data_IF_806479586003
#
_entry.id   IF_806479586003
#
_cell.length_a   1.000
_cell.length_b   1.000
_cell.length_c   1.000
_cell.angle_alpha   90.00
_cell.angle_beta   90.00
_cell.angle_gamma   90.00
#
_symmetry.space_group_name_H-M   'P 1'
#
loop_
_entity.id
_entity.type
_entity.pdbx_description
1 polymer ?
#
# COMPACT_ATOMS: atom_id res chain seq x y z
N UNK A 1 -0.06 -8.90 24.93
CA UNK A 1 0.54 -9.36 23.61
C UNK A 1 -1.13 -9.99 22.75
N UNK A 2 -1.06 -9.62 21.55
CA UNK A 2 -2.07 -10.07 20.83
C UNK A 2 -1.98 -11.39 20.20
N UNK A 3 -1.36 -11.92 20.62
CA UNK A 3 -0.67 -13.79 19.93
C UNK A 3 -0.72 -13.55 18.34
N UNK A 4 -0.71 -12.87 18.00
CA UNK A 4 -0.57 -12.81 16.43
C UNK A 4 0.69 -13.27 16.10
N UNK A 5 0.94 -14.28 14.94
CA UNK A 5 2.36 -14.99 14.58
C UNK A 5 2.69 -13.96 13.14
N UNK A 6 3.89 -12.91 13.35
CA UNK A 6 4.79 -12.14 12.49
C UNK A 6 6.09 -12.60 12.03
N UNK A 7 6.39 -12.20 10.44
CA UNK A 7 7.26 -12.44 10.21
C UNK A 7 7.82 -11.09 9.31
N UNK A 8 9.11 -10.61 9.57
CA UNK A 8 9.50 -9.39 8.88
C UNK A 8 10.28 -10.57 7.86
N UNK A 9 10.69 -9.44 6.35
CA UNK A 9 10.80 -9.63 5.48
C UNK A 9 11.84 -8.64 4.87
N UNK A 10 12.94 -8.77 4.69
CA UNK A 10 13.78 -7.05 3.99
C UNK A 10 14.20 -7.47 2.63
N UNK A 11 14.25 -6.60 1.99
CA UNK A 11 14.93 -6.78 0.98
C UNK A 11 16.58 -6.75 0.24
N UNK A 12 16.81 -5.99 1.70
CA UNK A 12 18.54 -6.64 1.85
C UNK A 12 18.70 -7.41 3.22
N UNK A 13 19.81 -8.30 3.53
CA UNK A 13 19.84 -9.69 3.72
C UNK A 13 20.51 -8.65 4.91
N UNK A 14 20.06 -9.25 6.17
CA UNK A 14 20.45 -9.13 7.65
C UNK A 14 20.29 -10.07 8.55
N UNK A 15 21.49 -11.00 8.78
CA UNK A 15 21.42 -12.06 9.48
C UNK A 15 20.89 -11.58 10.94
N UNK A 16 20.61 -12.58 11.31
CA UNK A 16 19.74 -12.78 12.68
C UNK A 16 18.87 -12.01 13.40
N UNK A 17 18.37 -11.04 12.26
CA UNK A 17 17.28 -10.12 12.58
C UNK A 17 16.14 -10.18 12.00
N UNK A 18 16.27 -10.84 10.67
CA UNK A 18 15.34 -11.01 9.82
C UNK A 18 15.05 -11.90 8.84
N UNK A 19 14.39 -12.14 8.09
CA UNK A 19 14.09 -12.94 7.02
C UNK A 19 14.84 -12.33 5.68
N UNK A 20 15.31 -12.94 4.73
CA UNK A 20 15.39 -12.24 3.39
C UNK A 20 14.02 -12.26 2.88
N UNK A 21 13.65 -11.35 1.64
CA UNK A 21 12.36 -11.11 1.13
C UNK A 21 12.25 -12.74 0.38
N UNK A 22 11.48 -13.56 0.03
CA UNK A 22 11.51 -14.75 -0.95
C UNK A 22 9.94 -15.10 -1.45
N UNK A 23 9.58 -14.30 -2.92
CA UNK A 23 8.31 -14.58 -2.90
C UNK A 23 7.56 -15.30 -2.40
N UNK A 24 7.69 -16.90 -3.06
CA UNK A 24 7.08 -17.89 -2.77
C UNK A 24 7.21 -18.80 -1.07
N UNK A 25 8.12 -17.67 0.11
CA UNK A 25 7.94 -18.06 1.45
C UNK A 25 7.08 -16.71 1.83
N UNK A 26 7.21 -15.74 1.38
CA UNK A 26 6.24 -14.97 1.92
C UNK A 26 4.32 -15.10 1.63
N UNK A 27 4.35 -15.31 0.54
CA UNK A 27 2.88 -16.41 -0.11
C UNK A 27 2.26 -17.31 0.90
N UNK A 28 3.56 -18.21 1.44
CA UNK A 28 3.41 -19.15 2.21
C UNK A 28 3.44 -19.09 3.67
N UNK A 29 3.91 -17.75 3.80
CA UNK A 29 3.86 -17.41 5.45
C UNK A 29 1.82 -16.64 5.44
N UNK A 30 1.82 -16.23 4.46
CA UNK A 30 0.72 -15.46 4.07
C UNK A 30 -1.02 -16.53 4.08
N UNK A 31 -0.48 -17.33 3.31
CA UNK A 31 -1.27 -19.10 3.21
C UNK A 31 -1.34 -19.58 4.78
N UNK A 32 0.20 -19.39 5.99
CA UNK A 32 -0.52 -19.56 7.17
C UNK A 32 -1.06 -18.77 8.38
N UNK A 33 -2.17 -17.86 7.66
CA UNK A 33 -2.33 -16.97 8.51
C UNK A 33 -1.43 -15.96 9.29
N UNK A 34 -0.11 -15.81 8.40
CA UNK A 34 0.88 -14.91 9.49
C UNK A 34 1.13 -13.87 8.93
N UNK A 35 1.26 -12.29 9.75
CA UNK A 35 1.41 -11.19 9.70
C UNK A 35 2.77 -10.93 8.70
N UNK A 36 3.01 -10.59 7.63
CA UNK A 36 4.63 -10.28 6.70
C UNK A 36 4.61 -8.93 6.51
N UNK A 37 5.58 -8.64 7.34
CA UNK A 37 6.11 -7.27 7.08
C UNK A 37 7.07 -7.04 6.27
N UNK A 38 6.94 -6.51 5.35
CA UNK A 38 8.09 -6.17 4.07
C UNK A 38 8.93 -4.96 4.65
N UNK A 39 10.40 -5.11 4.95
CA UNK A 39 11.35 -4.20 5.26
C UNK A 39 12.25 -3.99 4.04
N UNK A 40 13.12 -2.95 4.55
CA UNK A 40 14.16 -2.17 3.03
C UNK A 40 13.38 -1.81 2.15
N UNK A 41 12.29 -1.67 1.76
CA UNK A 41 11.68 -1.87 0.66
C UNK A 41 12.21 -2.40 -0.89
N UNK A 42 12.42 -1.94 -1.78
CA UNK A 42 13.01 -2.48 -3.16
C UNK A 42 14.29 -3.38 -2.92
N UNK A 43 15.11 -2.45 -1.49
CA UNK A 43 16.38 -2.89 -1.47
C UNK A 43 17.25 -2.06 -2.40
N UNK A 44 16.81 -0.99 -3.52
CA UNK A 44 17.88 0.17 -4.19
C UNK A 44 17.58 1.47 -3.79
N UNK A 45 17.82 2.14 -4.02
CA UNK A 45 18.13 3.36 -3.94
C UNK A 45 17.48 4.27 -5.13
N UNK A 46 16.40 5.44 -5.18
CA UNK A 46 15.83 6.26 -5.53
C UNK A 46 14.67 5.49 -5.97
N UNK A 47 13.95 4.50 -4.76
CA UNK A 47 12.43 4.19 -5.16
C UNK A 47 11.53 4.36 -4.11
N UNK A 48 10.49 4.96 -3.67
CA UNK A 48 9.71 5.59 -2.90
C UNK A 48 8.92 4.12 -1.95
N UNK A 49 8.66 4.29 -0.78
CA UNK A 49 7.66 3.15 0.14
C UNK A 49 6.69 2.92 -0.60
N UNK A 50 5.88 3.91 -1.61
CA UNK A 50 4.94 3.37 -2.47
C UNK A 50 5.36 2.38 -3.26
N UNK A 51 6.39 2.82 -4.46
CA UNK A 51 6.55 1.80 -5.46
C UNK A 51 7.18 0.25 -4.66
N UNK A 52 7.92 0.56 -3.22
CA UNK A 52 8.03 -0.67 -2.69
C UNK A 52 6.58 -1.86 -1.86
N UNK A 53 5.89 -0.47 -1.52
CA UNK A 53 3.97 -1.48 -1.45
C UNK A 53 3.51 -2.11 -2.58
N UNK A 54 3.44 -1.19 -3.61
CA UNK A 54 3.22 -1.42 -4.95
C UNK A 54 3.43 -3.16 -5.67
N UNK A 55 5.30 -3.01 -5.51
CA UNK A 55 5.59 -4.30 -5.93
C UNK A 55 5.21 -5.39 -5.19
N UNK A 56 5.42 -4.92 -3.59
CA UNK A 56 5.38 -6.44 -3.10
C UNK A 56 3.74 -6.78 -2.77
N UNK A 57 2.88 -6.15 -2.99
CA UNK A 57 1.67 -6.05 -3.30
C UNK A 57 0.89 -6.93 -4.57
N UNK A 58 1.87 -6.49 -5.41
CA UNK A 58 1.65 -7.45 -7.03
C UNK A 58 2.58 -9.01 -7.00
N UNK A 59 3.24 -8.92 -6.47
CA UNK A 59 4.06 -10.08 -6.22
C UNK A 59 3.43 -11.00 -5.11
N UNK A 60 2.41 -11.04 -4.49
CA UNK A 60 2.25 -11.82 -3.24
C UNK A 60 0.61 -12.01 -3.75
N UNK A 61 0.01 -11.41 -4.55
CA UNK A 61 -1.35 -11.53 -5.47
C UNK A 61 -2.28 -10.85 -4.60
N UNK A 62 -1.91 -9.59 -3.94
CA UNK A 62 -3.03 -8.88 -2.89
C UNK A 62 -3.90 -8.30 -4.08
N UNK A 63 -4.68 -8.39 -3.36
CA UNK A 63 -6.31 -8.09 -4.11
C UNK A 63 -6.74 -6.64 -3.60
N UNK A 64 -6.15 -5.87 -3.06
CA UNK A 64 -6.38 -4.57 -2.73
C UNK A 64 -4.88 -4.06 -1.96
N UNK A 65 -4.00 -2.59 -2.36
CA UNK A 65 -3.23 -2.09 -1.84
C UNK A 65 -4.21 -0.48 -1.01
N UNK A 66 -3.78 -0.99 0.20
CA UNK A 66 -4.45 0.07 1.36
C UNK A 66 -3.64 1.11 1.42
N UNK A 67 -3.62 2.67 1.12
CA UNK A 67 -2.76 3.63 1.59
C UNK A 67 -3.41 4.15 3.15
N UNK A 68 -2.83 3.96 4.12
CA UNK A 68 -2.87 4.61 4.81
C UNK A 68 -2.15 6.68 4.84
N UNK A 69 -3.17 7.37 5.09
CA UNK A 69 -3.03 8.47 4.74
C UNK A 69 -3.75 9.85 6.19
N UNK A 70 -3.41 10.72 6.25
CA UNK A 70 -3.83 11.68 7.30
C UNK A 70 -4.96 12.28 6.66
N UNK A 71 -5.20 11.99 6.00
CA UNK A 71 -6.63 12.57 4.68
C UNK A 71 -7.45 11.12 4.70
N UNK A 72 -8.59 11.32 4.82
CA UNK A 72 -9.57 10.36 4.44
C UNK A 72 -9.61 9.55 3.21
N UNK A 73 -9.47 10.24 1.81
CA UNK A 73 -9.51 9.68 0.57
C UNK A 73 -8.52 11.13 -0.16
N UNK A 74 -8.76 10.74 -1.47
CA UNK A 74 -8.22 11.81 -2.53
C UNK A 74 -9.08 12.80 -2.72
N UNK A 75 -9.12 14.32 -2.88
CA UNK A 75 -9.70 15.25 -2.96
C UNK A 75 -9.13 16.01 -4.16
N UNK A 76 -10.22 17.30 -5.10
CA UNK A 76 -10.12 17.80 -6.19
C UNK A 76 -8.52 18.90 -6.01
N UNK A 77 -8.64 18.75 -4.91
CA UNK A 77 -7.82 20.07 -4.21
C UNK A 77 -6.98 19.37 -2.93
N UNK A 78 -5.80 20.14 -1.93
CA UNK A 78 -5.67 19.92 -0.69
C UNK A 78 -6.70 20.62 0.08
N UNK A 79 -7.53 19.87 0.85
CA UNK A 79 -8.30 19.99 1.77
C UNK A 79 -7.75 20.87 2.82
N UNK A 80 -6.67 20.82 3.52
CA UNK A 80 -6.06 21.65 4.23
C UNK A 80 -6.13 23.43 3.42
N UNK A 81 -6.33 23.69 2.57
CA UNK A 81 -5.51 24.50 2.15
C UNK A 81 -6.94 25.59 1.07
N UNK A 82 -7.88 24.38 0.45
CA UNK A 82 -9.10 24.93 -0.18
C UNK A 82 -10.32 24.22 0.74
N UNK A 83 -11.04 24.96 0.95
CA UNK A 83 -12.59 24.68 1.82
C UNK A 83 -13.27 24.13 0.77
N UNK A 84 -13.22 24.05 -0.78
CA UNK A 84 -13.99 24.21 -1.47
C UNK A 84 -13.37 22.39 -2.34
N UNK A 85 -12.24 21.73 -1.84
CA UNK A 85 -12.16 20.98 -1.85
C UNK A 85 -13.28 19.47 -1.95
N UNK A 86 -13.82 19.37 -3.16
CA UNK A 86 -14.01 18.15 -3.43
C UNK A 86 -13.97 16.10 -3.21
N UNK A 87 -14.31 15.65 -2.08
CA UNK A 87 -13.35 14.21 -2.16
C UNK A 87 -14.34 13.58 -3.14
N UNK A 88 -13.53 12.36 -3.56
CA UNK A 88 -14.31 11.73 -4.70
C UNK A 88 -13.78 10.03 -3.94
N UNK A 89 -15.20 9.84 -4.30
CA UNK A 89 -15.69 8.38 -3.94
C UNK A 89 -14.90 7.27 -4.75
N UNK A 90 -14.73 7.21 -6.05
CA UNK A 90 -14.10 6.48 -7.34
C UNK A 90 -13.47 6.95 -8.39
N UNK A 91 -12.35 6.45 -8.39
CA UNK A 91 -11.66 6.87 -9.62
C UNK A 91 -11.29 5.85 -10.55
N UNK A 92 -10.69 6.57 -11.76
CA UNK A 92 -10.03 5.39 -12.77
C UNK A 92 -8.63 5.51 -12.05
N UNK A 93 -7.88 4.78 -13.15
CA UNK A 93 -6.60 4.98 -13.36
C UNK A 93 -6.13 6.29 -14.04
N UNK A 94 -7.07 6.51 -15.63
CA UNK A 94 -7.20 7.23 -16.17
C UNK A 94 -7.54 8.85 -15.54
N UNK A 95 -8.79 8.74 -14.80
CA UNK A 95 -8.58 10.25 -14.01
C UNK A 95 -8.25 10.71 -13.40
N UNK A 96 -7.20 9.73 -12.56
CA UNK A 96 -6.36 10.32 -11.66
C UNK A 96 -4.94 11.14 -12.60
N UNK A 97 -4.41 10.34 -13.69
CA UNK A 97 -3.41 11.18 -14.63
C UNK A 97 -3.97 12.08 -14.97
N UNK A 98 -5.42 12.27 -15.84
CA UNK A 98 -5.48 13.58 -16.47
C UNK A 98 -6.12 14.39 -15.71
N UNK A 99 -6.15 14.41 -14.41
CA UNK A 99 -6.70 15.47 -13.48
C UNK A 99 -5.50 15.79 -12.09
N UNK A 100 -3.97 15.06 -12.88
CA UNK A 100 -3.09 15.57 -12.04
C UNK A 100 -3.32 15.15 -10.63
N UNK A 101 -3.60 13.96 -10.02
CA UNK A 101 -4.05 13.78 -8.86
C UNK A 101 -2.89 13.19 -7.96
N UNK A 102 -2.45 13.94 -7.04
CA UNK A 102 -1.32 13.59 -6.16
C UNK A 102 -1.83 12.20 -5.21
N UNK A 103 -1.76 10.88 -5.94
CA UNK A 103 -2.44 9.90 -5.25
C UNK A 103 -1.37 8.89 -4.78
N UNK A 104 -0.03 8.74 -5.31
CA UNK A 104 1.54 8.24 -5.22
C UNK A 104 2.14 8.52 -6.35
N UNK A 105 3.78 8.28 -6.23
CA UNK A 105 4.23 8.73 -7.74
C UNK A 105 4.20 8.11 -8.60
N UNK A 106 4.50 8.56 -9.39
CA UNK A 106 4.22 8.15 -10.95
C UNK A 106 4.65 6.46 -10.86
N UNK A 107 5.65 6.09 -10.58
CA UNK A 107 6.36 4.60 -10.65
C UNK A 107 5.24 3.70 -9.65
N UNK A 108 5.04 4.20 -9.05
CA UNK A 108 3.97 2.86 -7.83
C UNK A 108 2.51 2.58 -8.49
N UNK A 109 2.29 4.00 -8.71
CA UNK A 109 0.91 4.29 -9.39
C UNK A 109 0.70 3.22 -11.08
N UNK A 110 1.87 3.72 -11.82
CA UNK A 110 1.82 2.67 -13.01
C UNK A 110 2.13 1.26 -12.75
N UNK A 111 2.99 1.02 -11.66
CA UNK A 111 2.97 -0.60 -11.89
C UNK A 111 1.57 -0.92 -11.26
N UNK A 112 1.12 -0.29 -10.11
CA UNK A 112 -0.64 -0.95 -9.89
C UNK A 112 -1.46 -0.77 -11.04
N UNK A 113 -1.46 0.06 -12.08
CA UNK A 113 -2.12 -0.18 -12.99
C UNK A 113 -2.09 -0.94 -14.10
N UNK A 114 -0.57 -0.95 -14.00
CA UNK A 114 -0.36 -2.18 -14.83
C UNK A 114 -0.67 -3.45 -15.02
N UNK A 115 -1.21 -3.62 -13.61
CA UNK A 115 -1.86 -4.99 -13.20
C UNK A 115 -3.13 -4.94 -12.68
N UNK A 116 -3.53 -3.91 -12.91
CA UNK A 116 -5.01 -4.24 -12.33
C UNK A 116 -5.18 -3.98 -11.17
N UNK A 117 -4.18 -3.49 -10.32
CA UNK A 117 -4.26 -3.49 -8.28
C UNK A 117 -5.01 -2.71 -7.60
N UNK A 118 -6.08 -2.74 -7.63
CA UNK A 118 -7.08 -1.81 -6.42
C UNK A 118 -6.37 -0.86 -6.18
N UNK A 119 -6.56 0.13 -5.66
CA UNK A 119 -5.85 1.28 -4.37
C UNK A 119 -6.89 1.46 -3.53
N UNK A 120 -6.81 2.10 -2.54
CA UNK A 120 -7.30 2.36 -1.55
C UNK A 120 -7.11 2.93 -0.22
N UNK A 121 -7.30 4.91 -0.41
CA UNK A 121 -6.52 5.53 0.44
C UNK A 121 -7.31 5.31 1.30
N UNK A 122 -6.90 6.27 2.48
CA UNK A 122 -8.00 5.90 4.03
C UNK A 122 -7.03 6.48 5.15
N UNK A 123 -7.83 7.08 6.10
CA UNK A 123 -7.55 7.60 7.48
C UNK A 123 -7.23 6.07 8.06
N UNK A 124 -6.05 6.24 8.93
CA UNK A 124 -5.04 5.84 9.91
C UNK A 124 -5.77 5.64 11.07
N UNK A 125 -6.03 7.28 11.55
CA UNK A 125 -6.53 7.45 12.84
C UNK A 125 -7.68 7.17 13.35
N UNK A 126 -9.13 6.81 12.14
CA UNK A 126 -9.97 6.79 12.49
C UNK A 126 -9.90 5.03 13.03
N UNK A 127 -10.49 5.09 14.12
CA UNK A 127 -10.39 3.34 14.69
C UNK A 127 -11.46 2.69 14.41
N UNK A 128 -11.04 1.65 13.71
CA UNK A 128 -12.04 1.05 13.06
C UNK A 128 -12.58 1.03 11.54
N UNK A 129 -11.80 2.01 11.20
CA UNK A 129 -11.63 2.37 9.49
C UNK A 129 -11.14 0.69 8.56
N UNK A 130 -9.73 0.32 9.32
CA UNK A 130 -9.11 -0.70 8.32
C UNK A 130 -10.23 -1.84 8.55
N UNK A 131 -10.96 -2.53 9.58
CA UNK A 131 -11.53 -3.34 9.65
C UNK A 131 -12.98 -2.71 8.74
N UNK A 132 -13.81 -2.10 8.78
CA UNK A 132 -14.78 -1.71 7.75
C UNK A 132 -14.07 -1.61 6.49
N UNK A 133 -13.05 -1.72 5.87
CA UNK A 133 -12.77 -1.58 4.59
C UNK A 133 -12.81 -3.38 3.79
N UNK A 134 -11.64 -4.14 4.98
CA UNK A 134 -11.78 -5.45 4.48
C UNK A 134 -13.11 -5.81 4.78
N UNK A 135 -13.79 -5.73 5.49
CA UNK A 135 -15.37 -6.60 5.68
C UNK A 135 -16.42 -5.79 4.43
N UNK A 136 -15.82 -4.99 3.52
CA UNK A 136 -17.00 -4.06 2.95
C UNK A 136 -18.20 -3.49 3.86
#
# INVERSE_FOLDING_TARGET
>A
KLGAKVRVMSAIRINDVCEDFIRRRAIRHIEKGRIAIFAAGLGNPFFTTDSAAALRAVEIGAQLLLKATKVDGIYSADPARHVDAQRFETLSYDEVIERKLAVMDTAAFALCRDHDLPIRIYDMGRPGNLMRIVRG
#
